data_IF_390379953342
#
_entry.id   IF_390379953342
#
_cell.length_a   1.000
_cell.length_b   1.000
_cell.length_c   1.000
_cell.angle_alpha   90.00
_cell.angle_beta   90.00
_cell.angle_gamma   90.00
#
_symmetry.space_group_name_H-M   'P 1'
#
loop_
_entity.id
_entity.type
_entity.pdbx_description
1 polymer ?
#
# COMPACT_ATOMS: atom_id res chain seq x y z
N UNK A 1 -22.12 -15.35 -13.07
CA UNK A 1 -20.98 -15.41 -13.19
C UNK A 1 -20.33 -15.51 -14.76
N UNK A 2 -20.97 -15.63 -16.06
CA UNK A 2 -20.46 -15.64 -17.28
C UNK A 2 -20.37 -14.18 -17.35
N UNK A 3 -21.55 -13.64 -17.40
CA UNK A 3 -21.23 -11.83 -17.73
C UNK A 3 -20.22 -10.83 -17.09
N UNK A 4 -19.82 -11.28 -15.28
CA UNK A 4 -19.24 -11.12 -14.50
C UNK A 4 -17.47 -11.06 -14.96
N UNK A 5 -17.02 -12.28 -15.81
CA UNK A 5 -15.83 -13.30 -16.45
C UNK A 5 -16.29 -12.60 -17.43
N UNK A 6 -16.68 -12.62 -18.48
CA UNK A 6 -16.52 -11.71 -19.83
C UNK A 6 -16.67 -10.50 -20.19
N UNK A 7 -16.92 -9.74 -18.88
CA UNK A 7 -16.55 -7.95 -18.32
C UNK A 7 -15.27 -7.94 -18.10
N UNK A 8 -14.56 -8.38 -16.94
CA UNK A 8 -13.75 -8.88 -16.49
C UNK A 8 -12.73 -8.62 -17.55
N UNK A 9 -12.53 -10.02 -18.69
CA UNK A 9 -11.45 -10.17 -19.12
C UNK A 9 -11.32 -9.02 -20.66
N UNK A 10 -12.71 -8.87 -20.79
CA UNK A 10 -12.42 -7.35 -21.68
C UNK A 10 -11.90 -6.40 -21.00
N UNK A 11 -12.06 -6.25 -19.83
CA UNK A 11 -11.17 -4.68 -19.73
C UNK A 11 -10.05 -5.35 -19.18
N UNK A 12 -9.44 -6.40 -18.92
CA UNK A 12 -7.97 -7.05 -19.10
C UNK A 12 -7.29 -6.51 -19.83
N UNK A 13 -7.82 -7.24 -21.16
CA UNK A 13 -7.56 -6.92 -22.45
C UNK A 13 -7.37 -5.77 -22.80
N UNK A 14 -8.55 -5.08 -22.61
CA UNK A 14 -8.13 -3.08 -22.89
C UNK A 14 -7.07 -2.73 -22.44
N UNK A 15 -7.22 -3.14 -20.88
CA UNK A 15 -5.49 -2.54 -20.03
C UNK A 15 -4.57 -3.07 -20.34
N UNK A 16 -4.12 -4.05 -20.99
CA UNK A 16 -2.89 -4.91 -21.41
C UNK A 16 -2.39 -4.16 -22.40
N UNK A 17 -3.62 -4.09 -23.64
CA UNK A 17 -3.09 -2.94 -25.14
C UNK A 17 -2.92 -1.72 -24.66
N UNK A 18 -2.95 -0.61 -23.45
CA UNK A 18 -2.79 0.34 -23.21
C UNK A 18 -1.37 0.81 -23.27
N UNK A 19 -0.83 1.01 -24.33
CA UNK A 19 0.96 1.56 -24.61
C UNK A 19 1.49 2.54 -23.07
N UNK A 20 2.11 1.38 -22.67
CA UNK A 20 2.96 1.69 -21.70
C UNK A 20 2.81 1.20 -19.98
N UNK A 21 1.07 0.96 -19.90
CA UNK A 21 1.01 0.53 -19.43
C UNK A 21 1.30 -0.71 -17.99
N UNK A 22 1.83 -1.65 -18.69
CA UNK A 22 2.48 -2.84 -18.12
C UNK A 22 3.48 -2.80 -17.49
N UNK A 23 4.40 -2.11 -18.64
CA UNK A 23 5.84 -1.59 -18.37
C UNK A 23 5.92 -0.85 -16.71
N UNK A 24 4.83 0.04 -17.12
CA UNK A 24 4.38 1.32 -15.61
C UNK A 24 4.28 0.95 -14.41
N UNK A 25 3.43 -0.69 -14.00
CA UNK A 25 3.13 -1.58 -13.48
C UNK A 25 4.60 -2.43 -12.90
N UNK A 26 5.17 -2.64 -13.39
CA UNK A 26 6.20 -3.78 -13.11
C UNK A 26 7.24 -2.55 -12.59
N UNK A 27 7.36 -1.42 -13.39
CA UNK A 27 8.36 -0.17 -12.75
C UNK A 27 7.95 0.07 -11.48
N UNK A 28 6.28 0.52 -11.42
CA UNK A 28 6.07 0.51 -10.06
C UNK A 28 6.71 -0.70 -8.70
N UNK A 29 6.16 -1.50 -9.55
CA UNK A 29 6.39 -2.61 -8.23
C UNK A 29 7.75 -3.07 -8.12
N UNK A 30 8.71 -3.11 -8.93
CA UNK A 30 10.55 -3.10 -8.69
C UNK A 30 11.00 -1.85 -8.56
N UNK A 31 10.10 -0.86 -8.14
CA UNK A 31 10.99 0.46 -7.28
C UNK A 31 11.87 1.26 -8.07
N UNK A 32 11.86 0.87 -9.44
CA UNK A 32 12.87 1.65 -10.60
C UNK A 32 12.46 3.39 -10.55
N UNK A 33 13.64 4.09 -10.61
CA UNK A 33 13.33 5.72 -10.52
C UNK A 33 12.25 5.78 -11.65
N UNK A 34 11.12 6.47 -11.58
CA UNK A 34 10.56 6.70 -12.48
C UNK A 34 10.60 8.70 -12.41
N UNK A 35 10.94 8.40 -13.92
CA UNK A 35 11.28 10.44 -14.19
C UNK A 35 10.11 10.84 -15.31
N UNK A 36 10.13 11.78 -15.01
CA UNK A 36 8.97 12.95 -15.94
C UNK A 36 7.54 12.93 -15.42
N UNK A 37 7.04 14.19 -16.04
CA UNK A 37 5.42 14.09 -16.43
C UNK A 37 4.86 13.09 -16.98
N UNK A 38 5.10 12.04 -17.71
CA UNK A 38 4.61 10.72 -18.46
C UNK A 38 3.98 10.06 -17.36
N UNK A 39 4.19 9.91 -15.94
CA UNK A 39 3.51 8.96 -15.11
C UNK A 39 2.51 10.02 -14.58
N UNK A 40 2.44 11.15 -14.57
CA UNK A 40 0.77 11.99 -14.01
C UNK A 40 -0.69 11.30 -15.22
N UNK A 41 0.55 11.55 -16.27
CA UNK A 41 -0.75 10.92 -17.85
C UNK A 41 -1.10 9.00 -17.56
N UNK A 42 -0.08 8.47 -17.37
CA UNK A 42 -0.34 6.83 -16.84
C UNK A 42 -1.09 6.61 -15.43
N UNK A 43 -0.96 7.58 -14.69
CA UNK A 43 -1.79 7.58 -13.45
C UNK A 43 -3.55 6.91 -13.67
N UNK A 44 -4.28 7.78 -14.72
CA UNK A 44 -5.62 7.37 -15.07
C UNK A 44 -5.81 6.38 -14.92
N UNK A 45 -5.15 5.47 -16.16
CA UNK A 45 -5.16 4.58 -16.50
C UNK A 45 -5.04 3.28 -15.73
N UNK A 46 -3.97 3.49 -14.64
CA UNK A 46 -3.76 2.42 -14.10
C UNK A 46 -5.15 2.76 -12.53
N UNK A 47 -5.72 3.59 -12.26
CA UNK A 47 -6.49 4.12 -11.29
C UNK A 47 -7.52 3.03 -12.18
N UNK A 48 -7.88 3.31 -13.42
CA UNK A 48 -9.09 2.85 -13.74
C UNK A 48 -9.25 1.56 -14.04
N UNK A 49 -7.92 0.44 -13.96
CA UNK A 49 -7.67 -0.90 -14.40
C UNK A 49 -7.82 -1.43 -12.43
N UNK A 50 -7.11 -0.57 -11.65
CA UNK A 50 -7.44 -0.86 -9.84
C UNK A 50 -8.85 -1.20 -9.41
N UNK A 51 -9.55 0.16 -9.70
CA UNK A 51 -11.48 -0.07 -9.63
C UNK A 51 -12.19 -1.03 -10.48
N UNK A 52 -11.70 -1.28 -11.77
CA UNK A 52 -12.49 -2.41 -13.02
C UNK A 52 -12.26 -3.42 -12.10
N UNK A 53 -11.20 -4.22 -12.06
CA UNK A 53 -10.81 -5.07 -10.81
C UNK A 53 -11.48 -5.51 -9.55
N UNK A 54 -11.21 -4.45 -8.78
CA UNK A 54 -11.85 -4.42 -7.64
C UNK A 54 -13.50 -4.79 -7.46
N UNK A 55 -14.21 -3.81 -8.85
CA UNK A 55 -15.69 -4.20 -9.01
C UNK A 55 -15.63 -5.60 -9.43
N UNK A 56 -14.87 -6.04 -10.26
CA UNK A 56 -15.01 -7.42 -10.78
C UNK A 56 -14.85 -8.24 -9.83
N UNK A 57 -14.04 -8.33 -8.53
CA UNK A 57 -13.72 -8.97 -7.24
C UNK A 57 -15.15 -8.83 -6.35
N UNK A 58 -15.60 -7.57 -6.34
CA UNK A 58 -16.53 -7.35 -5.14
C UNK A 58 -17.87 -8.19 -5.94
N UNK A 59 -18.15 -8.17 -7.12
CA UNK A 59 -19.36 -8.78 -7.91
C UNK A 59 -19.05 -10.02 -7.39
N UNK A 60 -17.76 -10.94 -7.65
CA UNK A 60 -17.54 -12.16 -7.59
C UNK A 60 -17.98 -12.56 -6.03
N UNK A 61 -17.48 -12.01 -5.16
CA UNK A 61 -17.51 -12.38 -3.41
C UNK A 61 -18.78 -11.89 -3.81
N UNK A 62 -19.63 -11.05 -3.83
CA UNK A 62 -21.21 -10.85 -3.61
C UNK A 62 -21.60 -12.23 -4.26
N UNK A 63 -21.66 -12.89 -5.36
CA UNK A 63 -21.93 -14.12 -5.95
C UNK A 63 -21.67 -15.17 -4.80
N UNK A 64 -20.77 -15.22 -4.60
CA UNK A 64 -20.01 -16.10 -3.67
C UNK A 64 -20.70 -16.72 -2.45
N UNK A 65 -20.81 -15.08 -2.36
CA UNK A 65 -21.88 -15.18 -0.75
C UNK A 65 -23.25 -15.84 -1.40
N UNK A 66 -23.54 -15.43 -2.42
CA UNK A 66 -24.96 -16.63 -2.49
C UNK A 66 -24.90 -17.75 -3.09
N UNK A 67 -24.21 -18.24 -3.87
CA UNK A 67 -23.57 -19.63 -3.86
C UNK A 67 -23.79 -20.28 -2.38
N UNK A 68 -22.71 -20.01 -1.88
CA UNK A 68 -22.63 -20.14 -0.04
C UNK A 68 -23.71 -20.73 0.35
N UNK A 69 -24.55 -19.88 0.42
CA UNK A 69 -26.13 -20.02 1.09
C UNK A 69 -26.88 -20.61 0.58
N UNK A 70 -27.15 -20.71 -0.69
CA UNK A 70 -27.90 -21.75 -1.76
C UNK A 70 -27.29 -22.81 -1.43
N UNK A 71 -25.87 -23.70 -1.39
CA UNK A 71 -25.37 -24.67 -0.99
C UNK A 71 -25.70 -25.51 0.11
N UNK A 72 -26.02 -23.86 1.35
CA UNK A 72 -26.17 -24.69 2.51
C UNK A 72 -27.36 -25.30 2.70
N UNK A 73 -28.71 -24.33 2.02
CA UNK A 73 -29.74 -24.32 1.95
C UNK A 73 -30.07 -25.31 0.82
N UNK A 74 -29.20 -26.03 0.17
CA UNK A 74 -29.60 -27.27 -0.46
C UNK A 74 -29.07 -29.00 0.38
N UNK A 75 -27.51 -28.32 1.01
CA UNK A 75 -27.29 -29.35 2.16
C UNK A 75 -28.54 -29.56 3.25
N UNK A 76 -29.02 -28.37 3.99
CA UNK A 76 -30.23 -28.51 4.70
C UNK A 76 -31.36 -29.56 4.17
N UNK A 77 -31.88 -29.15 3.25
CA UNK A 77 -33.14 -29.45 2.01
C UNK A 77 -32.48 -31.06 1.79
N UNK A 78 -31.77 -31.58 1.75
CA UNK A 78 -31.29 -33.00 1.20
C UNK A 78 -31.08 -33.62 2.77
N UNK A 79 -30.49 -32.95 3.88
CA UNK A 79 -30.27 -33.49 5.17
C UNK A 79 -32.35 -33.76 5.86
N UNK A 80 -32.56 -32.49 5.46
CA UNK A 80 -34.42 -32.90 6.23
C UNK A 80 -35.11 -33.85 5.53
N UNK A 81 -34.63 -33.92 3.99
CA UNK A 81 -35.49 -34.59 3.19
C UNK A 81 -35.32 -36.67 3.22
N UNK A 82 -34.60 -36.94 4.49
CA UNK A 82 -34.56 -38.13 5.04
C UNK A 82 -34.15 -39.71 3.63
N UNK A 83 -34.01 -40.41 4.18
CA UNK A 83 -33.59 -41.27 3.36
C UNK A 83 -34.86 -41.52 2.79
N UNK A 84 -35.59 -41.60 1.38
CA UNK A 84 -36.35 -42.05 1.28
C UNK A 84 -36.81 -43.44 0.97
N UNK A 85 -37.22 -43.65 2.19
CA UNK A 85 -38.40 -44.87 2.24
C UNK A 85 -39.18 -45.21 1.25
N UNK A 86 -38.87 -45.80 -0.20
CA UNK A 86 -39.42 -46.18 -1.22
C UNK A 86 -38.57 -47.28 -2.22
N UNK A 87 -37.65 -48.17 -1.79
CA UNK A 87 -38.14 -49.11 -2.89
C UNK A 87 -37.73 -50.55 -2.28
N UNK A 88 -38.91 -51.35 -1.89
CA UNK A 88 -38.47 -52.95 -1.45
C UNK A 88 -37.56 -53.21 -2.63
N UNK A 89 -36.41 -53.25 -2.78
CA UNK A 89 -35.49 -54.46 -3.58
C UNK A 89 -34.38 -54.56 -2.84
N UNK A 90 -34.31 -55.86 -2.38
CA UNK A 90 -33.88 -56.72 -2.34
C UNK A 90 -32.48 -56.32 -1.29
N UNK A 91 -32.18 -57.77 0.18
CA UNK A 91 -30.92 -57.45 0.70
C UNK A 91 -29.76 -57.93 -0.07
N UNK A 92 -28.77 -57.24 -0.32
CA UNK A 92 -27.03 -57.81 -0.09
C UNK A 92 -26.53 -56.77 0.35
N UNK A 93 -26.02 -56.73 1.37
CA UNK A 93 -24.36 -56.49 1.89
C UNK A 93 -23.61 -55.49 1.39
N UNK A 94 -23.60 -54.47 2.11
CA UNK A 94 -21.63 -54.06 2.27
C UNK A 94 -22.12 -52.93 3.13
N UNK A 95 -20.80 -53.05 4.53
CA UNK A 95 -20.84 -51.65 4.98
C UNK A 95 -19.91 -50.89 4.12
N UNK A 96 -20.64 -49.39 4.22
CA UNK A 96 -19.34 -48.14 3.93
C UNK A 96 -20.48 -46.99 4.73
N UNK A 97 -19.78 -47.17 6.28
CA UNK A 97 -19.21 -46.50 6.48
C UNK A 97 -18.23 -45.12 6.18
N UNK A 98 -18.83 -44.04 5.29
CA UNK A 98 -17.88 -43.00 4.50
C UNK A 98 -18.08 -41.91 3.92
N UNK A 99 -19.56 -42.26 3.32
CA UNK A 99 -19.95 -41.52 1.73
C UNK A 99 -20.82 -40.14 2.34
N UNK A 100 -21.01 -39.52 3.13
CA UNK A 100 -21.91 -38.47 3.10
C UNK A 100 -20.41 -36.88 2.68
N UNK A 101 -19.58 -36.80 3.03
CA UNK A 101 -18.83 -35.59 2.88
C UNK A 101 -18.62 -35.62 1.56
N UNK A 102 -17.93 -36.80 0.38
CA UNK A 102 -17.33 -36.24 -0.45
C UNK A 102 -18.68 -36.45 -2.05
N UNK A 103 -20.19 -36.66 -1.71
CA UNK A 103 -20.74 -36.12 -2.33
C UNK A 103 -21.57 -34.68 -2.62
N UNK A 104 -20.55 -33.74 -1.81
CA UNK A 104 -21.28 -32.60 -1.73
C UNK A 104 -19.95 -31.72 -2.94
N UNK A 105 -18.99 -32.17 -2.79
CA UNK A 105 -18.31 -31.19 -4.53
C UNK A 105 -19.01 -31.29 -5.58
N UNK A 106 -19.44 -32.61 -6.15
CA UNK A 106 -19.92 -32.85 -7.24
C UNK A 106 -21.70 -32.40 -7.56
N UNK A 107 -22.01 -31.29 -6.99
CA UNK A 107 -23.26 -31.20 -7.05
C UNK A 107 -22.65 -29.61 -8.49
N UNK A 108 -24.03 -29.37 -9.08
CA UNK A 108 -23.79 -28.20 -9.94
C UNK A 108 -23.48 -27.13 -9.41
N UNK A 109 -24.25 -26.47 -8.09
CA UNK A 109 -24.03 -25.87 -7.15
C UNK A 109 -22.31 -25.63 -6.83
N UNK A 110 -22.37 -26.88 -6.10
CA UNK A 110 -20.72 -26.89 -5.71
C UNK A 110 -19.52 -26.39 -6.68
N UNK A 111 -19.60 -27.01 -7.83
CA UNK A 111 -18.69 -27.20 -9.01
C UNK A 111 -18.72 -25.49 -9.24
N UNK A 112 -20.22 -24.43 -9.34
CA UNK A 112 -20.02 -23.02 -9.96
C UNK A 112 -19.90 -22.38 -8.24
N UNK A 113 -19.64 -22.53 -7.25
CA UNK A 113 -19.08 -22.32 -6.22
C UNK A 113 -17.86 -22.29 -6.18
N UNK A 114 -17.16 -23.61 -6.49
CA UNK A 114 -15.62 -23.33 -7.06
C UNK A 114 -14.75 -22.84 -7.94
N UNK A 115 -15.62 -22.74 -9.20
CA UNK A 115 -15.49 -21.85 -10.22
C UNK A 115 -15.12 -20.22 -9.61
N UNK A 116 -16.04 -20.09 -9.14
CA UNK A 116 -16.19 -18.63 -8.43
C UNK A 116 -15.40 -18.27 -7.57
N UNK A 117 -15.28 -19.01 -6.76
CA UNK A 117 -13.82 -18.99 -5.78
C UNK A 117 -12.59 -18.91 -6.50
N UNK A 118 -12.41 -19.88 -7.21
CA UNK A 118 -11.01 -19.85 -8.26
C UNK A 118 -11.02 -18.46 -9.38
N UNK A 119 -11.82 -17.73 -9.69
CA UNK A 119 -11.84 -16.76 -9.88
C UNK A 119 -12.13 -15.20 -9.29
N UNK A 120 -12.46 -15.72 -7.95
CA UNK A 120 -11.59 -14.87 -6.89
C UNK A 120 -10.23 -14.68 -6.78
N UNK A 121 -9.52 -15.87 -6.55
CA UNK A 121 -8.36 -15.86 -6.45
C UNK A 121 -7.19 -15.65 -7.42
N UNK A 122 -7.65 -16.09 -8.67
CA UNK A 122 -7.31 -15.26 -10.08
C UNK A 122 -7.06 -13.79 -9.98
N UNK A 123 -8.39 -13.43 -9.32
CA UNK A 123 -8.36 -11.55 -9.45
C UNK A 123 -7.50 -11.55 -8.33
N UNK A 124 -7.96 -11.63 -7.24
CA UNK A 124 -6.95 -11.11 -5.70
C UNK A 124 -5.76 -10.86 -6.25
N UNK A 125 -5.19 -11.63 -6.92
CA UNK A 125 -3.40 -11.26 -7.28
C UNK A 125 -3.18 -9.96 -7.89
N UNK A 126 -3.56 -10.06 -8.74
CA UNK A 126 -3.66 -8.69 -10.03
C UNK A 126 -4.16 -7.71 -8.88
N UNK A 127 -5.14 -7.93 -7.89
CA UNK A 127 -5.64 -6.81 -7.57
C UNK A 127 -4.51 -5.76 -6.36
N UNK A 128 -3.72 -6.96 -6.06
CA UNK A 128 -3.03 -6.12 -5.21
C UNK A 128 -1.79 -5.78 -5.91
N UNK A 129 -1.11 -6.33 -6.90
CA UNK A 129 -0.03 -6.21 -7.69
C UNK A 129 -0.27 -4.48 -7.72
N UNK A 130 -1.71 -4.65 -8.94
CA UNK A 130 -2.18 -3.07 -9.09
C UNK A 130 -2.29 -2.31 -7.88
N UNK A 131 -2.68 -2.09 -6.58
CA UNK A 131 -2.25 -1.52 -5.87
C UNK A 131 -1.75 -1.31 -5.38
N UNK A 132 -0.78 -2.14 -4.96
CA UNK A 132 1.03 -1.59 -5.03
C UNK A 132 1.53 -0.65 -6.04
N UNK A 133 1.03 -1.34 -7.13
CA UNK A 133 1.65 0.04 -8.31
C UNK A 133 1.38 0.90 -7.87
N UNK A 134 -0.13 1.42 -8.10
CA UNK A 134 -0.75 2.67 -7.78
C UNK A 134 -0.81 3.37 -6.38
N UNK A 135 -0.25 2.76 -5.27
CA UNK A 135 0.08 3.49 -4.38
C UNK A 135 1.34 3.92 -4.35
N UNK A 136 2.11 2.81 -4.86
CA UNK A 136 3.68 3.48 -4.69
C UNK A 136 4.19 4.41 -5.74
N UNK A 137 3.35 4.34 -7.38
CA UNK A 137 3.29 5.64 -7.94
C UNK A 137 2.85 7.14 -7.11
N UNK A 138 1.59 6.95 -6.70
CA UNK A 138 1.28 8.05 -5.73
C UNK A 138 2.14 8.94 -4.74
N UNK A 139 2.84 8.17 -3.96
CA UNK A 139 4.07 8.34 -3.26
C UNK A 139 5.73 8.71 -3.79
N UNK A 140 5.60 8.39 -4.84
CA UNK A 140 6.96 8.59 -5.29
C UNK A 140 6.45 10.23 -6.14
N UNK A 141 5.55 10.22 -6.50
CA UNK A 141 5.28 11.33 -6.75
C UNK A 141 5.08 12.42 -5.91
N UNK A 142 4.66 12.42 -4.83
CA UNK A 142 4.40 13.40 -3.81
C UNK A 142 6.56 13.46 -3.07
N UNK A 143 7.02 12.26 -3.41
CA UNK A 143 8.78 12.16 -2.72
C UNK A 143 9.09 13.47 -4.08
N UNK A 144 8.71 13.38 -5.28
CA UNK A 144 9.36 13.79 -6.03
C UNK A 144 9.19 15.58 -6.86
N UNK A 145 7.70 15.74 -6.06
CA UNK A 145 7.51 17.58 -6.31
C UNK A 145 7.26 17.96 -5.15
N UNK A 146 6.69 16.98 -4.35
CA UNK A 146 6.17 17.50 -2.42
C UNK A 146 6.90 17.35 -1.57
N UNK A 147 8.07 16.57 -1.76
CA UNK A 147 8.66 16.36 -0.29
C UNK A 147 9.13 17.72 0.20
N UNK A 148 8.72 17.67 1.51
CA UNK A 148 9.74 19.05 2.45
C UNK A 148 11.18 18.88 2.05
N UNK A 149 11.66 20.27 2.15
CA UNK A 149 13.12 19.93 1.70
C UNK A 149 13.67 19.10 3.09
N UNK A 150 15.27 18.18 3.11
CA UNK A 150 15.47 17.27 3.75
C UNK A 150 15.37 18.19 5.23
N UNK A 151 15.49 17.21 6.61
CA UNK A 151 15.31 17.29 7.38
C UNK A 151 16.91 17.91 8.29
N UNK A 152 16.44 19.06 9.02
CA UNK A 152 18.20 19.85 9.44
C UNK A 152 17.85 19.17 11.20
N UNK A 153 19.03 18.20 11.44
CA UNK A 153 19.17 18.53 12.83
C UNK A 153 19.73 19.19 13.40
N UNK A 154 19.34 19.45 14.95
CA UNK A 154 20.10 20.33 15.16
C UNK A 154 20.65 19.57 17.17
N UNK A 155 21.29 19.63 17.52
CA UNK A 155 22.62 19.33 17.95
C UNK A 155 22.84 19.86 19.79
N UNK A 156 21.62 19.33 20.76
CA UNK A 156 22.51 20.67 22.06
C UNK A 156 24.27 20.27 22.17
N UNK A 157 24.71 21.04 22.74
CA UNK A 157 26.12 21.34 22.98
C UNK A 157 26.60 20.08 23.95
N UNK A 158 25.59 19.36 24.85
CA UNK A 158 25.61 18.47 25.90
C UNK A 158 25.38 16.76 25.04
N UNK A 159 25.82 16.81 23.78
CA UNK A 159 25.13 15.88 22.74
C UNK A 159 26.02 15.94 21.95
N UNK A 160 26.32 16.79 20.85
CA UNK A 160 27.16 16.98 20.22
C UNK A 160 28.95 17.51 20.33
N UNK A 161 29.95 16.86 19.35
CA UNK A 161 31.23 17.35 19.77
C UNK A 161 31.22 18.63 19.55
N UNK A 162 32.22 19.45 20.69
CA UNK A 162 32.56 20.92 20.08
C UNK A 162 32.61 21.46 18.69
N UNK A 163 33.31 20.35 17.88
CA UNK A 163 33.92 21.22 16.55
C UNK A 163 32.56 21.23 15.62
N UNK A 164 31.37 20.17 16.01
CA UNK A 164 30.46 20.20 15.15
C UNK A 164 29.19 21.63 15.61
N UNK A 165 29.28 22.01 16.79
CA UNK A 165 28.48 23.31 17.43
C UNK A 165 28.75 24.79 16.26
N UNK A 166 28.31 24.60 15.30
CA UNK A 166 28.29 26.49 14.60
C UNK A 166 27.39 26.72 15.43
N UNK A 167 27.74 28.35 15.14
CA UNK A 167 26.74 29.57 16.23
C UNK A 167 25.33 29.28 16.18
N UNK A 168 25.03 28.76 15.21
CA UNK A 168 23.42 28.40 15.28
C UNK A 168 22.95 26.93 15.56
N UNK A 169 24.20 26.01 15.98
CA UNK A 169 23.52 24.76 16.03
C UNK A 169 22.92 23.91 14.93
N UNK A 170 22.83 24.14 13.58
CA UNK A 170 22.69 23.32 12.66
C UNK A 170 23.63 22.84 11.76
N UNK A 171 23.34 21.08 11.89
CA UNK A 171 24.42 20.64 11.12
C UNK A 171 23.97 20.05 9.63
N UNK A 172 24.36 19.94 8.37
CA UNK A 172 24.12 19.53 7.14
C UNK A 172 24.06 17.96 7.87
N UNK A 173 22.98 17.08 7.16
CA UNK A 173 22.47 16.04 7.52
C UNK A 173 22.78 14.76 6.31
N UNK A 174 23.57 15.71 5.18
CA UNK A 174 24.69 14.92 4.59
C UNK A 174 25.40 14.39 5.05
N UNK A 175 26.49 15.21 5.88
CA UNK A 175 27.68 15.20 6.84
C UNK A 175 27.91 14.73 7.55
N UNK A 176 26.50 13.98 8.27
CA UNK A 176 26.82 14.03 9.88
C UNK A 176 27.16 12.41 10.50
N UNK A 177 28.96 13.03 10.87
CA UNK A 177 29.26 11.37 11.27
C UNK A 177 29.05 11.20 13.01
N UNK A 178 27.19 10.56 13.02
CA UNK A 178 26.93 10.96 14.44
C UNK A 178 27.99 9.96 15.23
N UNK A 179 28.44 8.87 14.71
CA UNK A 179 29.43 7.87 15.85
C UNK A 179 30.72 8.80 15.97
N UNK A 180 31.19 9.43 16.19
CA UNK A 180 31.87 10.77 16.53
C UNK A 180 31.32 11.59 18.00
N UNK A 181 29.99 11.20 17.80
CA UNK A 181 29.57 11.18 19.17
C UNK A 181 29.66 11.08 20.24
N UNK A 182 29.76 11.78 21.93
CA UNK A 182 29.99 11.24 22.69
C UNK A 182 29.24 10.27 23.42
N UNK A 183 27.71 10.80 23.39
CA UNK A 183 26.75 9.66 23.37
C UNK A 183 25.93 9.76 22.25
N UNK A 184 26.25 8.31 21.61
CA UNK A 184 25.38 8.21 20.57
C UNK A 184 24.16 7.55 20.60
N UNK A 185 23.89 7.10 21.34
CA UNK A 185 22.30 6.54 22.18
C UNK A 185 21.73 7.70 22.06
N UNK A 186 21.57 8.74 22.73
CA UNK A 186 21.37 10.12 23.30
C UNK A 186 20.91 11.43 21.61
N UNK A 187 22.06 10.57 20.78
CA UNK A 187 22.11 11.44 19.66
C UNK A 187 21.34 10.72 18.74
N UNK A 188 21.35 9.76 18.67
CA UNK A 188 20.16 8.94 17.93
C UNK A 188 18.85 9.12 18.10
N UNK A 189 18.47 9.02 19.32
CA UNK A 189 17.01 9.13 19.94
C UNK A 189 16.66 11.15 19.55
N UNK A 190 17.62 11.90 19.81
CA UNK A 190 17.62 12.77 19.07
C UNK A 190 17.07 13.20 17.41
N UNK A 191 17.69 12.66 16.71
CA UNK A 191 17.15 12.38 15.10
C UNK A 191 15.99 11.83 15.26
N UNK A 192 15.83 10.60 15.87
CA UNK A 192 14.61 9.80 15.93
C UNK A 192 13.53 11.34 16.20
N UNK A 193 13.41 11.76 17.37
CA UNK A 193 12.52 12.77 17.48
C UNK A 193 12.84 13.86 16.36
N UNK A 194 13.76 14.13 15.93
CA UNK A 194 13.49 15.26 14.56
C UNK A 194 12.92 14.31 13.06
N UNK A 195 13.30 13.82 12.95
CA UNK A 195 12.61 12.62 11.91
C UNK A 195 11.37 12.47 12.31
N UNK A 196 10.55 12.68 13.35
CA UNK A 196 9.27 12.26 13.78
C UNK A 196 8.49 13.81 13.56
N UNK A 197 9.04 14.58 14.00
CA UNK A 197 8.60 16.08 13.89
C UNK A 197 8.64 16.56 12.44
N UNK A 198 9.66 16.18 11.49
CA UNK A 198 10.17 16.62 10.03
C UNK A 198 8.82 16.12 9.32
N UNK A 199 8.39 15.04 9.87
CA UNK A 199 6.98 14.04 9.11
C UNK A 199 6.32 14.69 9.19
N UNK A 200 6.10 15.76 10.05
CA UNK A 200 4.40 16.14 10.22
C UNK A 200 4.91 17.74 8.90
N UNK A 201 6.15 17.80 8.55
CA UNK A 201 5.77 18.95 7.17
C UNK A 201 5.10 18.18 5.83
N UNK A 202 4.94 16.79 5.38
CA UNK A 202 3.86 16.35 4.78
C UNK A 202 2.86 16.58 5.23
N UNK A 203 2.40 16.50 6.32
CA UNK A 203 1.42 16.90 6.68
C UNK A 203 0.42 18.31 6.41
N UNK A 204 1.14 19.12 6.53
CA UNK A 204 1.34 20.59 6.46
C UNK A 204 1.15 21.40 4.25
N UNK A 205 1.60 19.84 3.83
CA UNK A 205 2.20 20.15 2.50
C UNK A 205 0.50 19.63 1.82
N UNK A 206 0.47 18.47 2.74
CA UNK A 206 -0.96 17.99 1.96
C UNK A 206 -2.29 18.36 2.25
N UNK A 207 -1.93 19.21 3.41
CA UNK A 207 -3.05 19.85 4.10
C UNK A 207 -3.33 21.30 2.65
N UNK A 208 -2.35 21.69 2.55
CA UNK A 208 -1.94 22.87 1.47
C UNK A 208 -2.48 22.52 -0.28
N UNK A 209 -2.32 21.02 -0.73
CA UNK A 209 -2.86 20.53 -1.51
C UNK A 209 -4.12 20.00 -1.72
N UNK A 210 -4.84 20.12 -0.78
CA UNK A 210 -6.29 19.68 -0.55
C UNK A 210 -6.84 20.86 -0.42
N UNK A 211 -6.76 22.14 -0.19
CA UNK A 211 -7.23 23.32 -0.14
C UNK A 211 -6.87 24.27 -1.39
N UNK A 212 -5.78 24.02 -2.29
CA UNK A 212 -5.86 24.26 -3.54
C UNK A 212 -6.48 23.51 -4.77
N UNK A 213 -6.18 22.18 -4.50
CA UNK A 213 -6.21 21.46 -5.77
C UNK A 213 -7.33 20.15 -5.74
N UNK A 214 -7.96 20.13 -4.46
CA UNK A 214 -8.77 19.21 -3.99
C UNK A 214 -10.15 19.55 -4.89
N UNK A 215 -11.12 18.68 -5.45
CA UNK A 215 -12.50 18.92 -6.13
C UNK A 215 -12.74 17.33 -4.47
N UNK A 216 -13.74 18.56 -4.25
CA UNK A 216 -14.91 17.35 -3.34
C UNK A 216 -15.37 16.54 -3.84
N UNK A 217 -15.83 15.11 -4.16
CA UNK A 217 -16.83 14.23 -4.19
C UNK A 217 -18.08 14.68 -3.96
N UNK A 218 -19.17 14.50 -4.63
CA UNK A 218 -20.47 14.65 -4.41
C UNK A 218 -20.88 13.41 -3.41
N UNK A 219 -20.64 12.44 -3.35
CA UNK A 219 -20.63 11.47 -2.40
C UNK A 219 -19.93 11.27 -1.51
N UNK A 220 -20.46 12.10 0.01
CA UNK A 220 -19.56 12.44 1.68
C UNK A 220 -18.42 11.12 1.66
N UNK A 221 -19.33 9.90 1.67
CA UNK A 221 -18.31 8.38 1.69
C UNK A 221 -17.54 8.52 1.05
N UNK A 222 -17.67 8.62 -0.37
CA UNK A 222 -16.14 8.84 -1.74
C UNK A 222 -15.18 9.38 -0.71
N UNK A 223 -15.77 10.95 -0.52
CA UNK A 223 -15.32 11.97 -0.22
C UNK A 223 -14.41 11.44 1.00
N UNK A 224 -14.71 11.02 1.79
CA UNK A 224 -14.15 10.65 2.86
C UNK A 224 -12.92 9.80 2.71
N UNK A 225 -13.47 8.53 2.13
CA UNK A 225 -12.21 7.54 1.40
C UNK A 225 -11.39 8.07 0.59
N UNK A 226 -11.35 8.42 -0.27
CA UNK A 226 -10.39 9.43 -1.35
C UNK A 226 -9.61 10.42 -0.17
N UNK A 227 -9.46 11.13 0.40
CA UNK A 227 -9.03 11.95 1.54
C UNK A 227 -8.31 11.31 2.48
N UNK A 228 -8.55 9.78 2.33
CA UNK A 228 -8.03 9.05 3.73
C UNK A 228 -6.67 8.34 2.52
N UNK A 229 -7.29 7.87 1.26
CA UNK A 229 -6.47 7.51 0.39
C UNK A 229 -4.78 8.86 0.23
N UNK A 230 -5.69 9.89 0.20
CA UNK A 230 -4.70 11.19 -0.18
C UNK A 230 -3.77 11.12 1.52
N UNK A 231 -4.37 10.88 2.33
CA UNK A 231 -3.56 10.67 3.52
C UNK A 231 -2.42 9.64 3.63
N UNK A 232 -2.75 8.69 2.96
CA UNK A 232 -1.83 7.52 2.93
C UNK A 232 -0.62 7.63 1.73
N UNK A 233 -0.61 8.38 1.14
CA UNK A 233 0.29 8.09 0.29
C UNK A 233 1.58 9.43 0.44
N UNK A 234 0.57 10.57 1.40
CA UNK A 234 1.66 11.20 1.86
C UNK A 234 2.65 10.82 3.58
N UNK A 235 1.62 10.02 4.31
CA UNK A 235 2.74 9.15 5.07
C UNK A 235 3.04 7.94 4.68
N UNK A 236 2.91 7.26 3.45
CA UNK A 236 3.82 6.28 2.90
C UNK A 236 4.96 7.29 2.34
N UNK A 237 4.84 8.39 1.66
CA UNK A 237 6.07 8.99 1.41
C UNK A 237 6.87 9.30 2.31
N UNK A 238 6.46 9.83 3.55
CA UNK A 238 7.42 10.30 4.27
C UNK A 238 8.22 8.97 4.58
N UNK A 239 7.43 7.88 5.30
CA UNK A 239 7.92 6.52 5.82
C UNK A 239 9.10 6.35 4.79
N UNK A 240 8.77 6.15 3.60
CA UNK A 240 9.91 5.67 2.54
C UNK A 240 10.97 6.65 2.43
N UNK A 241 10.92 8.06 2.88
CA UNK A 241 11.59 8.83 2.66
C UNK A 241 12.93 8.85 3.92
N UNK A 242 12.31 8.45 5.25
CA UNK A 242 12.83 8.58 6.15
C UNK A 242 13.51 7.12 5.92
N UNK A 243 12.92 6.05 6.10
CA UNK A 243 13.50 4.72 5.82
C UNK A 243 15.13 4.78 5.21
N UNK A 244 14.86 4.92 3.17
CA UNK A 244 15.87 5.45 2.50
C UNK A 244 16.74 6.22 3.30
N UNK A 245 16.86 7.27 4.17
CA UNK A 245 17.61 8.02 4.85
C UNK A 245 18.39 7.12 5.87
N UNK A 246 17.82 6.83 6.72
CA UNK A 246 18.53 5.69 7.85
C UNK A 246 19.02 4.48 6.80
N UNK A 247 18.64 4.17 5.78
CA UNK A 247 19.86 2.87 5.40
C UNK A 247 20.72 3.51 5.02
N UNK A 248 20.57 4.59 4.29
CA UNK A 248 21.85 5.20 3.77
C UNK A 248 22.75 5.58 4.66
N UNK A 249 22.43 6.11 5.86
CA UNK A 249 23.42 6.23 7.49
C UNK A 249 23.46 5.26 7.96
N UNK A 250 22.55 4.13 7.60
CA UNK A 250 23.94 2.52 8.68
C UNK A 250 24.78 2.68 7.42
N UNK A 251 24.59 2.24 6.63
CA UNK A 251 25.90 2.55 5.74
C UNK A 251 27.03 2.89 5.65
N UNK A 252 26.92 4.12 6.21
CA UNK A 252 28.00 5.79 6.40
C UNK A 252 28.10 5.37 8.09
N UNK A 253 27.53 5.24 9.17
CA UNK A 253 27.88 5.21 10.54
C UNK A 253 28.45 3.71 10.31
N UNK A 254 28.58 2.66 9.84
CA UNK A 254 28.72 1.30 10.20
C UNK A 254 28.76 0.98 11.53
N UNK A 255 27.83 1.58 12.44
CA UNK A 255 28.06 1.23 13.98
C UNK A 255 28.43 -0.14 14.54
N UNK A 256 27.83 -1.55 13.58
CA UNK A 256 28.17 -2.79 14.65
C UNK A 256 29.76 -3.22 13.68
N UNK A 257 30.37 -2.40 12.72
CA UNK A 257 32.25 -2.74 12.06
C UNK A 257 32.40 -2.13 13.48
N UNK A 258 32.12 -0.79 13.83
CA UNK A 258 33.05 0.17 14.75
C UNK A 258 33.01 -0.67 16.05
N UNK A 259 31.79 -0.77 16.80
CA UNK A 259 31.71 -2.26 17.51
C UNK A 259 33.04 -2.77 17.58
N UNK A 260 32.85 -3.91 16.18
CA UNK A 260 33.78 -4.88 16.59
C UNK A 260 34.99 -4.55 17.13
N UNK A 261 35.69 -3.18 16.27
CA UNK A 261 36.88 -3.01 16.64
C UNK A 261 37.78 -1.80 17.58
N UNK A 262 36.21 -1.48 18.08
CA UNK A 262 36.11 -1.02 19.50
C UNK A 262 37.02 -1.78 20.93
N UNK A 263 38.18 -1.28 21.39
CA UNK A 263 38.85 -1.95 22.74
C UNK A 263 38.16 -1.10 23.83
N UNK A 264 37.13 -0.07 23.88
CA UNK A 264 36.98 0.41 24.86
C UNK A 264 35.59 -0.21 24.76
N UNK A 265 35.28 -0.76 26.31
CA UNK A 265 33.90 -1.61 26.56
C UNK A 265 32.80 -0.90 26.91
N UNK A 266 32.86 0.30 27.18
CA UNK A 266 32.22 1.50 27.35
C UNK A 266 31.42 1.58 26.28
N UNK A 267 32.20 2.25 25.05
CA UNK A 267 32.12 2.58 23.60
C UNK A 267 32.05 1.28 22.73
N UNK A 268 32.02 0.19 23.15
CA UNK A 268 31.72 -0.68 22.44
C UNK A 268 30.32 -0.97 22.55
N UNK A 269 29.68 -1.38 23.78
CA UNK A 269 28.64 -1.14 24.41
C UNK A 269 27.29 -0.05 23.72
N UNK A 270 27.96 1.25 23.84
CA UNK A 270 27.29 2.64 23.11
C UNK A 270 26.70 2.03 21.04
N UNK A 271 27.98 1.67 20.58
CA UNK A 271 28.09 1.48 19.54
C UNK A 271 26.58 0.40 19.09
N UNK A 272 26.85 -0.97 19.63
CA UNK A 272 26.10 -2.25 19.92
C UNK A 272 24.43 -1.21 19.94
N UNK A 273 24.28 -0.52 21.38
CA UNK A 273 23.42 -0.13 21.59
C UNK A 273 22.27 0.90 20.47
N UNK A 274 23.50 1.78 20.20
CA UNK A 274 23.06 2.84 18.90
C UNK A 274 22.66 1.90 17.61
N UNK A 275 23.20 0.74 17.20
CA UNK A 275 23.18 0.07 16.08
C UNK A 275 21.89 -0.80 16.02
N UNK A 276 21.20 -1.18 16.97
CA UNK A 276 19.99 -1.75 17.69
C UNK A 276 19.11 -0.93 17.57
N UNK A 277 19.33 0.39 17.81
CA UNK A 277 18.20 1.35 17.63
C UNK A 277 18.02 2.05 16.50
N UNK A 278 19.36 1.87 15.32
CA UNK A 278 18.99 2.31 14.41
C UNK A 278 18.65 1.21 13.28
N UNK A 279 18.74 -0.04 14.32
CA UNK A 279 17.75 -1.10 13.14
C UNK A 279 15.99 -0.87 13.47
N UNK A 280 15.89 -1.12 14.70
CA UNK A 280 14.71 -0.51 15.35
C UNK A 280 13.64 0.52 14.43
N UNK A 281 14.12 1.95 14.96
CA UNK A 281 14.02 2.76 13.80
C UNK A 281 13.65 2.61 12.31
N UNK A 282 14.91 1.57 11.77
CA UNK A 282 14.12 1.18 9.95
C UNK A 282 13.25 0.29 9.93
N UNK A 283 12.76 -0.79 11.16
CA UNK A 283 12.24 -1.35 11.02
C UNK A 283 10.63 -0.46 11.12
N UNK A 284 10.68 0.42 11.90
CA UNK A 284 9.26 0.61 12.48
C UNK A 284 9.28 1.90 11.00
N UNK A 285 9.31 2.10 9.71
CA UNK A 285 9.29 2.73 8.81
C UNK A 285 9.08 1.63 8.47
N UNK A 286 9.53 0.63 7.90
CA UNK A 286 9.34 -0.91 6.56
C UNK A 286 7.99 -0.85 7.72
N UNK A 287 7.18 -1.13 8.98
CA UNK A 287 6.16 -1.42 9.42
C UNK A 287 5.19 -0.41 8.83
N UNK A 288 5.44 1.09 8.71
CA UNK A 288 4.78 2.27 8.27
C UNK A 288 4.42 2.17 6.85
N UNK A 289 5.57 1.70 5.77
CA UNK A 289 5.40 1.48 4.66
C UNK A 289 4.30 0.59 4.53
N UNK A 290 4.23 -1.28 5.06
CA UNK A 290 3.45 -1.92 4.81
C UNK A 290 2.28 -1.71 5.39
N UNK A 291 1.53 -1.16 6.54
CA UNK A 291 0.57 -0.42 7.11
C UNK A 291 -0.12 0.28 5.86
N UNK A 292 0.87 1.70 5.48
CA UNK A 292 -0.08 2.28 4.22
C UNK A 292 -0.90 1.62 3.32
N UNK A 293 -0.01 0.79 2.38
CA UNK A 293 -0.42 -0.44 1.06
C UNK A 293 -1.53 -0.93 1.82
N UNK A 294 -1.56 -1.35 2.99
CA UNK A 294 -2.87 -2.52 3.26
C UNK A 294 -3.86 -1.76 3.29
N UNK A 295 -3.74 -0.40 4.21
CA UNK A 295 -4.42 0.48 4.52
C UNK A 295 -5.27 1.23 3.32
N UNK A 296 -4.21 1.40 1.93
CA UNK A 296 -4.84 2.46 0.76
C UNK A 296 -5.44 0.98 0.37
N UNK A 297 -5.45 -0.56 0.01
CA UNK A 297 -5.97 -1.25 -0.68
C UNK A 297 -7.41 -1.70 0.16
N UNK A 298 -7.34 -1.66 1.05
CA UNK A 298 -8.29 -1.81 2.26
C UNK A 298 -9.89 -0.65 1.59
N UNK A 299 -9.19 0.64 1.67
CA UNK A 299 -9.98 2.23 1.15
C UNK A 299 -10.61 1.65 0.07
N UNK A 300 -9.79 1.39 -1.02
CA UNK A 300 -10.25 0.97 -2.47
C UNK A 300 -11.53 -0.12 -2.66
N UNK A 301 -11.12 -0.99 -1.64
CA UNK A 301 -11.76 -2.38 -1.47
C UNK A 301 -13.03 -1.39 -0.85
N UNK A 302 -13.28 -1.25 0.32
CA UNK A 302 -14.63 -0.46 0.61
C UNK A 302 -15.10 0.25 -0.57
N UNK A 303 -14.56 1.37 -1.19
CA UNK A 303 -15.45 1.93 -2.54
C UNK A 303 -16.29 0.93 -3.38
N UNK A 304 -14.81 -0.05 -3.68
CA UNK A 304 -15.91 -1.13 -4.80
C UNK A 304 -16.65 -1.83 -4.71
N UNK A 305 -16.79 -2.00 -3.00
CA UNK A 305 -17.71 -3.08 -2.40
C UNK A 305 -19.09 -2.28 -1.95
N UNK A 306 -19.09 -0.66 -2.00
CA UNK A 306 -20.18 0.13 -1.74
C UNK A 306 -21.21 0.37 -2.64
N UNK A 307 -19.97 0.20 -4.22
CA UNK A 307 -20.82 0.76 -5.54
C UNK A 307 -20.83 -0.29 -5.97
N UNK A 308 -20.70 -1.16 -5.87
CA UNK A 308 -21.20 -2.68 -6.30
C UNK A 308 -22.98 -3.13 -5.76
N UNK A 309 -22.66 -2.67 -4.23
CA UNK A 309 -24.40 -2.95 -3.46
C UNK A 309 -25.08 -2.30 -4.04
N UNK A 310 -24.95 -0.35 -4.18
CA UNK A 310 -25.49 0.20 -5.01
C UNK A 310 -25.79 0.46 -6.50
N UNK A 311 -25.13 -0.72 -7.15
CA UNK A 311 -25.41 -0.83 -8.42
C UNK A 311 -24.95 0.04 -9.18
N UNK A 312 -23.56 0.69 -8.37
CA UNK A 312 -23.08 1.88 -9.28
C UNK A 312 -22.00 1.37 -9.90
N UNK A 313 -21.22 1.20 -11.12
CA UNK A 313 -20.31 0.57 -11.87
C UNK A 313 -19.21 0.88 -10.94
N UNK A 314 -17.52 1.20 -11.22
CA UNK A 314 -16.18 1.11 -10.56
C UNK A 314 -16.39 2.67 -10.53
N UNK A 315 -15.52 2.98 -9.50
CA UNK A 315 -15.20 4.48 -9.26
C UNK A 315 -13.89 4.93 -9.72
N UNK A 316 -14.28 6.39 -10.49
CA UNK A 316 -13.21 6.39 -11.48
C UNK A 316 -12.86 7.68 -11.17
N UNK A 317 -11.43 8.12 -11.01
CA UNK A 317 -10.81 9.55 -10.72
C UNK A 317 -11.64 10.64 -12.16
N UNK A 318 -12.06 12.01 -11.92
CA UNK A 318 -12.51 12.58 -12.91
C UNK A 318 -11.42 13.04 -13.90
N UNK A 319 -11.62 13.32 -14.99
CA UNK A 319 -10.58 13.33 -15.75
C UNK A 319 -9.49 14.88 -15.42
N UNK A 320 -10.50 15.65 -14.60
CA UNK A 320 -9.13 17.09 -13.87
C UNK A 320 -8.61 16.39 -12.78
N UNK A 321 -8.55 15.04 -12.43
CA UNK A 321 -7.75 14.62 -11.36
C UNK A 321 -7.74 15.12 -10.19
N UNK A 322 -9.22 16.01 -9.83
CA UNK A 322 -9.87 16.49 -8.72
C UNK A 322 -9.51 15.67 -7.39
N UNK A 323 -9.62 14.50 -7.51
CA UNK A 323 -9.61 13.38 -6.28
C UNK A 323 -7.85 13.17 -5.84
N UNK A 324 -7.13 13.05 -6.49
CA UNK A 324 -5.51 13.21 -6.16
C UNK A 324 -4.91 14.65 -6.42
N UNK A 325 -5.16 15.40 -4.94
CA UNK A 325 -4.62 17.02 -5.56
C UNK A 325 -3.24 17.04 -5.60
N UNK A 326 -2.47 16.15 -5.14
CA UNK A 326 -0.85 16.01 -5.80
C UNK A 326 -0.65 15.85 -7.35
N UNK A 327 -1.82 14.90 -7.87
CA UNK A 327 -1.66 14.61 -9.40
C UNK A 327 -1.88 15.95 -10.17
N UNK A 328 -2.96 15.98 -9.55
CA UNK A 328 -3.77 17.79 -10.58
C UNK A 328 -2.45 18.85 -10.25
N UNK A 329 -2.66 19.27 -8.91
CA UNK A 329 -1.06 20.30 -9.16
C UNK A 329 0.14 20.11 -9.96
N UNK A 330 0.61 19.07 -10.19
CA UNK A 330 1.66 19.00 -11.20
C UNK A 330 1.04 18.85 -12.79
N UNK A 331 -0.02 18.47 -12.98
CA UNK A 331 -0.55 18.17 -14.62
C UNK A 331 -1.25 20.00 -15.02
N UNK A 332 -1.47 21.03 -13.78
CA UNK A 332 -1.83 22.22 -13.83
C UNK A 332 -1.40 23.14 -13.76
N UNK A 333 -0.05 23.24 -12.78
CA UNK A 333 1.32 24.08 -13.33
C UNK A 333 2.90 23.01 -13.13
N UNK A 334 3.01 22.54 -14.20
CA UNK A 334 3.93 21.99 -15.19
C UNK A 334 5.32 22.76 -15.03
N UNK A 335 5.64 23.74 -14.89
CA UNK A 335 6.63 24.82 -14.54
C UNK A 335 6.87 24.72 -12.90
N UNK A 336 6.90 24.23 -12.12
CA UNK A 336 7.01 23.96 -10.72
C UNK A 336 7.98 22.78 -11.03
N UNK A 337 9.88 23.43 -10.64
CA UNK A 337 10.67 22.63 -10.60
C UNK A 337 10.55 21.50 -9.42
N UNK A 338 11.02 19.86 -9.76
CA UNK A 338 11.21 18.79 -9.00
C UNK A 338 10.97 19.29 -7.58
N UNK A 339 10.75 18.54 -6.85
CA UNK A 339 11.57 18.85 -5.26
C UNK A 339 12.80 18.80 -4.95
N UNK A 340 13.91 18.17 -5.84
CA UNK A 340 15.48 17.93 -6.11
C UNK A 340 15.96 18.72 -7.30
N UNK A 341 15.07 20.08 -8.22
CA UNK A 341 16.19 20.32 -8.99
C UNK A 341 16.39 22.00 -8.90
N UNK A 342 16.73 22.46 -7.52
CA UNK A 342 17.83 22.79 -7.22
C UNK A 342 18.57 23.00 -7.05
N UNK A 343 19.46 23.53 -8.14
CA UNK A 343 20.80 24.00 -8.59
C UNK A 343 21.57 24.23 -7.11
#
# INVERSE_FOLDING_TARGET
LTAICEKHEQDKREFDMRPGLAWFVRAAVEGNTLEGPDFAVQFGSLYEAVMSYLDALSRLDALYSVAEKLEATEKRVRQSAGPREDSDADATNRDDEGGAEGAVLDTPLGITAQRIRQKIKETESRVLTLTRAITTVRSHIVIAYHAPPPPSFVFPRGIAPPELLTSEGVTDVTELDIAAFPNLVAALQLVRRQLSEWKQSFKEIRCRLLTNWWVVPDDLNEALRERSLTKLVFDLAAANTIRNFLEKQRDIWKLQDRARVEADAQRRKQYEEASDLLDIMIEEERQAIFNCIDQYGLRLWQSARARVKHGKGPWMSPPNHGHCPEIRAILEAPDRPSAGSSE
#
